data_IF_553754952038
#
_entry.id   IF_553754952038
#
_cell.length_a   1.000
_cell.length_b   1.000
_cell.length_c   1.000
_cell.angle_alpha   90.00
_cell.angle_beta   90.00
_cell.angle_gamma   90.00
#
_symmetry.space_group_name_H-M   'P 1'
#
loop_
_entity.id
_entity.type
_entity.pdbx_description
1 polymer ?
#
# COMPACT_ATOMS: atom_id res chain seq x y z
N UNK A 1 0.26 -102.06 36.07
CA UNK A 1 1.62 -102.04 34.93
C UNK A 1 1.16 -100.78 34.36
N UNK A 2 2.49 -100.08 34.46
CA UNK A 2 3.19 -98.94 33.78
C UNK A 2 2.34 -97.82 33.24
N UNK A 3 2.72 -96.67 33.44
CA UNK A 3 3.53 -95.51 33.06
C UNK A 3 3.02 -95.41 31.62
N UNK A 4 3.08 -94.43 31.12
CA UNK A 4 3.96 -93.21 30.94
C UNK A 4 3.64 -91.76 29.72
N UNK A 5 3.04 -90.09 30.39
CA UNK A 5 4.21 -89.52 29.30
C UNK A 5 4.07 -89.27 27.96
N UNK A 6 3.58 -88.29 27.13
CA UNK A 6 4.54 -87.17 26.78
C UNK A 6 3.14 -85.75 25.98
N UNK A 7 2.69 -84.67 26.11
CA UNK A 7 3.69 -83.53 26.04
C UNK A 7 4.48 -83.64 24.90
N UNK A 8 4.05 -82.72 24.35
CA UNK A 8 4.88 -81.25 22.67
C UNK A 8 4.08 -79.99 22.67
N UNK A 9 4.71 -79.35 23.22
CA UNK A 9 5.09 -78.01 23.34
C UNK A 9 4.32 -77.09 21.93
N UNK A 10 3.54 -76.38 22.69
CA UNK A 10 2.94 -74.91 21.30
C UNK A 10 4.14 -73.86 22.09
N UNK A 11 4.64 -73.06 21.22
CA UNK A 11 5.38 -72.00 21.66
C UNK A 11 4.64 -70.64 21.56
N UNK A 12 5.25 -69.93 22.93
CA UNK A 12 4.76 -68.18 22.96
C UNK A 12 4.77 -67.40 22.29
N UNK A 13 4.83 -66.85 21.55
CA UNK A 13 5.05 -65.69 20.73
C UNK A 13 4.72 -64.42 21.49
N UNK A 14 5.22 -63.92 22.71
CA UNK A 14 5.03 -62.74 22.88
C UNK A 14 5.09 -61.91 22.09
N UNK A 15 3.97 -61.15 21.87
CA UNK A 15 3.91 -60.05 20.61
C UNK A 15 3.68 -58.84 21.71
N UNK A 16 4.39 -58.08 22.31
CA UNK A 16 4.58 -57.04 23.34
C UNK A 16 4.60 -55.76 22.08
N UNK A 17 3.63 -55.65 21.89
CA UNK A 17 2.70 -54.34 21.41
C UNK A 17 2.84 -53.63 22.58
N UNK A 18 4.49 -52.80 22.64
CA UNK A 18 4.46 -51.16 23.00
C UNK A 18 3.66 -50.43 22.83
N UNK A 19 2.13 -50.01 23.04
CA UNK A 19 1.70 -48.42 22.49
C UNK A 19 2.40 -47.73 23.21
N UNK A 20 3.48 -46.87 22.15
CA UNK A 20 4.18 -45.93 22.33
C UNK A 20 3.06 -44.69 22.46
N UNK A 21 2.23 -44.49 23.92
CA UNK A 21 1.76 -43.11 23.96
C UNK A 21 2.78 -42.29 23.63
N UNK A 22 2.91 -41.68 22.84
CA UNK A 22 3.98 -40.19 22.25
C UNK A 22 3.65 -39.62 23.18
N UNK A 23 3.90 -38.55 24.46
CA UNK A 23 3.34 -38.05 25.13
C UNK A 23 4.01 -36.43 23.81
N UNK A 24 2.53 -36.42 23.05
CA UNK A 24 2.66 -35.04 22.22
C UNK A 24 3.22 -33.73 23.27
N UNK A 25 4.22 -32.85 22.83
CA UNK A 25 4.43 -32.21 23.89
C UNK A 25 3.07 -30.57 23.91
N UNK A 26 2.29 -30.38 24.63
CA UNK A 26 1.38 -29.78 24.89
C UNK A 26 2.06 -28.39 24.80
N UNK A 27 2.22 -27.58 23.72
CA UNK A 27 2.16 -26.08 23.30
C UNK A 27 1.21 -25.21 24.35
N UNK A 28 2.39 -25.01 25.63
CA UNK A 28 1.21 -23.93 26.32
C UNK A 28 1.80 -22.28 25.63
N UNK A 29 0.42 -21.01 25.86
CA UNK A 29 0.22 -20.21 25.00
C UNK A 29 0.68 -19.03 26.61
N UNK A 30 1.00 -17.81 26.93
CA UNK A 30 1.01 -16.70 27.35
C UNK A 30 1.22 -15.63 26.28
N UNK A 31 -0.09 -14.79 27.41
CA UNK A 31 -0.36 -13.46 26.85
C UNK A 31 0.21 -12.47 27.41
N UNK A 32 1.06 -11.81 27.28
CA UNK A 32 1.88 -10.91 27.55
C UNK A 32 1.20 -9.48 27.95
N UNK A 33 0.99 -9.49 29.21
CA UNK A 33 0.18 -8.45 29.65
C UNK A 33 1.56 -6.88 29.19
N UNK A 34 1.10 -5.79 29.29
CA UNK A 34 1.57 -4.61 28.89
C UNK A 34 3.04 -4.28 29.73
N UNK A 35 3.41 -5.22 31.30
CA UNK A 35 3.97 -4.65 32.24
C UNK A 35 5.10 -6.10 32.15
N UNK A 36 4.61 -7.33 31.68
CA UNK A 36 5.86 -8.68 31.71
C UNK A 36 6.48 -8.79 30.10
N UNK A 37 6.41 -7.19 29.60
CA UNK A 37 7.05 -7.29 28.28
C UNK A 37 8.54 -6.76 29.06
N UNK A 38 9.83 -7.62 28.89
CA UNK A 38 10.87 -7.76 29.63
C UNK A 38 11.80 -5.90 28.76
N UNK A 39 11.81 -5.84 29.63
CA UNK A 39 12.23 -4.07 29.00
C UNK A 39 13.78 -4.46 29.67
N UNK A 40 14.59 -4.96 28.45
CA UNK A 40 16.02 -5.00 28.20
C UNK A 40 16.52 -3.23 28.11
N UNK A 41 17.39 -2.97 29.05
CA UNK A 41 17.89 -1.27 29.15
C UNK A 41 19.44 -1.93 28.43
N UNK A 42 19.60 -1.94 26.83
CA UNK A 42 20.08 -1.55 26.17
C UNK A 42 20.77 -0.26 25.68
N UNK A 43 22.29 0.18 26.24
CA UNK A 43 22.46 1.87 26.09
C UNK A 43 22.37 2.01 24.42
N UNK A 44 20.94 3.12 24.46
CA UNK A 44 20.46 3.03 22.95
C UNK A 44 20.88 4.23 22.26
N UNK A 45 22.63 4.52 22.49
CA UNK A 45 23.54 5.34 22.18
C UNK A 45 23.90 4.66 20.62
N UNK A 46 24.13 3.87 20.16
CA UNK A 46 24.67 3.28 18.92
C UNK A 46 23.69 2.85 18.04
N UNK A 47 22.65 2.83 18.25
CA UNK A 47 21.34 2.65 17.52
C UNK A 47 20.38 3.44 16.54
N UNK A 48 21.00 3.66 15.04
CA UNK A 48 20.51 3.80 13.95
C UNK A 48 19.36 5.14 13.99
N UNK A 49 19.74 6.10 13.28
CA UNK A 49 18.77 6.92 13.09
C UNK A 49 17.66 7.04 12.89
N UNK A 50 16.32 7.40 12.97
CA UNK A 50 15.22 6.90 12.64
C UNK A 50 15.05 6.91 11.37
N UNK A 51 14.78 5.34 10.89
CA UNK A 51 14.31 5.06 9.58
C UNK A 51 12.87 5.08 9.07
N UNK A 52 12.06 5.16 10.50
CA UNK A 52 10.30 5.70 9.70
C UNK A 52 9.99 7.00 8.79
N UNK A 53 11.08 8.04 8.39
CA UNK A 53 10.72 8.85 7.34
C UNK A 53 11.74 8.42 6.48
N UNK A 54 12.62 7.89 6.07
CA UNK A 54 13.29 7.01 4.70
C UNK A 54 11.94 6.60 3.56
N UNK A 55 12.29 7.25 2.54
CA UNK A 55 10.88 6.02 2.01
C UNK A 55 11.88 4.82 1.32
N UNK A 56 12.76 4.89 1.46
CA UNK A 56 13.55 3.51 1.02
C UNK A 56 13.08 2.02 2.16
N UNK A 57 12.99 2.62 3.27
CA UNK A 57 12.09 1.90 4.73
C UNK A 57 10.57 1.53 4.04
N UNK A 58 9.79 1.94 3.16
CA UNK A 58 8.76 1.77 3.21
C UNK A 58 8.52 1.16 1.26
N UNK A 59 9.68 0.64 0.74
CA UNK A 59 9.90 0.34 -0.35
C UNK A 59 9.16 -1.40 -0.41
N UNK A 60 8.52 -2.22 -1.26
CA UNK A 60 7.68 -3.25 -1.44
C UNK A 60 8.98 -4.56 -1.44
N UNK A 61 8.98 -5.23 -0.57
CA UNK A 61 10.35 -6.05 -0.73
C UNK A 61 10.10 -7.43 -1.30
N UNK A 62 10.92 -7.56 -2.65
CA UNK A 62 10.73 -8.28 -3.48
C UNK A 62 10.39 -9.78 -2.72
N UNK A 63 11.42 -10.18 -1.51
CA UNK A 63 11.29 -11.77 -1.34
C UNK A 63 10.60 -11.94 0.06
N UNK A 64 9.78 -10.95 0.40
CA UNK A 64 8.57 -10.86 1.62
C UNK A 64 7.29 -10.12 0.76
N UNK A 65 6.86 -10.13 -0.44
CA UNK A 65 5.81 -9.40 -1.05
C UNK A 65 4.92 -9.09 -0.09
N UNK A 66 4.20 -10.49 0.56
CA UNK A 66 3.01 -10.22 1.70
C UNK A 66 3.39 -9.48 2.64
N UNK A 67 4.08 -9.06 2.92
CA UNK A 67 4.49 -8.12 3.93
C UNK A 67 4.29 -6.56 3.48
N UNK A 68 3.99 -6.01 2.58
CA UNK A 68 3.31 -5.35 1.76
C UNK A 68 1.95 -5.30 0.73
N UNK A 69 1.27 -5.60 1.75
CA UNK A 69 -0.54 -5.66 1.03
C UNK A 69 -0.63 -4.75 0.23
N UNK A 70 -1.57 -5.31 -0.85
CA UNK A 70 -1.81 -4.34 -1.90
C UNK A 70 -3.12 -3.18 -1.15
N UNK A 71 -2.63 -1.73 -1.46
CA UNK A 71 -3.33 -0.61 -0.99
C UNK A 71 -4.04 0.08 -2.32
N UNK A 72 -5.24 0.01 -1.94
CA UNK A 72 -6.21 0.53 -2.39
C UNK A 72 -7.13 1.95 -2.58
N UNK A 73 -7.15 2.81 -3.64
CA UNK A 73 -7.10 4.43 -3.24
C UNK A 73 -8.49 4.75 -4.26
N UNK A 74 -9.28 5.34 -3.54
CA UNK A 74 -10.41 5.49 -3.69
C UNK A 74 -10.38 6.20 -4.46
N UNK A 75 -11.20 6.52 -6.07
CA UNK A 75 -11.32 7.57 -6.67
C UNK A 75 -12.86 7.29 -7.17
N UNK A 76 -13.03 9.12 -7.55
CA UNK A 76 -14.09 8.95 -8.74
C UNK A 76 -13.58 9.91 -9.68
N UNK A 77 -15.21 10.01 -10.95
CA UNK A 77 -14.52 10.19 -12.18
C UNK A 77 -15.46 11.07 -12.30
N UNK A 78 -15.34 12.66 -12.65
CA UNK A 78 -16.08 13.49 -12.89
C UNK A 78 -16.13 13.96 -14.69
N UNK A 79 -17.15 13.82 -15.37
CA UNK A 79 -17.39 14.67 -16.59
C UNK A 79 -17.97 16.03 -16.79
N UNK A 80 -17.21 16.74 -17.14
CA UNK A 80 -17.52 18.05 -16.98
C UNK A 80 -18.11 18.72 -18.29
N UNK A 81 -19.49 18.89 -18.47
CA UNK A 81 -20.49 18.96 -20.12
C UNK A 81 -20.87 20.48 -19.82
N UNK A 82 -21.05 20.62 -20.90
CA UNK A 82 -21.80 22.08 -21.36
C UNK A 82 -23.51 21.24 -21.01
N UNK A 83 -24.22 22.38 -20.63
CA UNK A 83 -26.06 22.58 -20.98
C UNK A 83 -26.50 21.93 -21.86
N UNK A 84 -26.07 22.06 -22.93
CA UNK A 84 -26.08 21.48 -24.37
C UNK A 84 -26.15 20.54 -24.34
N UNK A 85 -25.35 19.87 -23.73
CA UNK A 85 -24.03 18.31 -23.98
C UNK A 85 -23.66 17.60 -25.30
N UNK A 86 -23.29 19.14 -26.09
CA UNK A 86 -22.57 18.81 -26.77
C UNK A 86 -21.00 18.84 -26.73
N UNK A 87 -20.16 19.37 -25.59
CA UNK A 87 -18.88 18.78 -25.19
C UNK A 87 -18.97 18.12 -24.03
N UNK A 88 -18.14 17.03 -24.43
CA UNK A 88 -17.89 16.09 -22.75
C UNK A 88 -18.66 14.92 -23.34
N UNK A 89 -18.18 13.45 -22.56
CA UNK A 89 -18.77 12.54 -22.50
C UNK A 89 -20.13 12.34 -21.77
N UNK A 90 -21.48 11.61 -21.79
CA UNK A 90 -21.77 11.13 -21.31
C UNK A 90 -23.01 9.80 -20.70
N UNK A 91 -23.49 9.53 -19.59
CA UNK A 91 -24.50 8.53 -20.00
C UNK A 91 -23.45 6.81 -19.86
N UNK A 92 -23.62 5.93 -20.57
CA UNK A 92 -23.50 4.90 -20.93
C UNK A 92 -21.50 5.23 -21.36
N UNK A 93 -21.54 6.12 -22.40
CA UNK A 93 -20.29 6.61 -22.74
C UNK A 93 -19.56 6.65 -21.30
N UNK A 94 -19.67 7.72 -20.73
CA UNK A 94 -18.71 8.26 -19.88
C UNK A 94 -18.32 7.18 -18.79
N UNK A 95 -19.78 5.94 -18.57
CA UNK A 95 -19.21 5.12 -17.77
C UNK A 95 -18.24 3.95 -18.43
N UNK A 96 -18.29 3.75 -19.31
CA UNK A 96 -17.79 3.13 -20.22
C UNK A 96 -15.82 3.67 -20.38
N UNK A 97 -16.21 4.67 -20.87
CA UNK A 97 -14.34 5.62 -20.65
C UNK A 97 -13.95 5.66 -19.14
N UNK A 98 -14.45 5.75 -18.40
CA UNK A 98 -13.96 6.20 -16.97
C UNK A 98 -13.73 4.74 -16.65
N UNK A 99 -14.29 3.86 -16.67
CA UNK A 99 -13.82 2.37 -16.21
C UNK A 99 -12.95 1.86 -17.24
N UNK A 100 -12.61 1.65 -18.31
CA UNK A 100 -11.46 1.66 -19.41
C UNK A 100 -10.19 2.69 -18.74
N UNK A 101 -10.71 3.66 -18.45
CA UNK A 101 -9.25 4.73 -18.25
C UNK A 101 -8.82 4.50 -16.77
N UNK A 102 -9.49 4.01 -16.10
CA UNK A 102 -8.85 3.53 -14.40
C UNK A 102 -8.12 2.26 -14.56
N UNK A 103 -9.40 1.22 -15.35
CA UNK A 103 -8.33 -0.04 -15.52
C UNK A 103 -7.06 -0.07 -16.39
N UNK A 104 -6.91 0.94 -17.85
CA UNK A 104 -5.92 0.66 -17.81
C UNK A 104 -4.57 1.73 -16.92
N UNK A 105 -5.19 2.68 -16.08
CA UNK A 105 -3.77 2.89 -15.57
C UNK A 105 -3.57 1.97 -14.32
N UNK A 106 -4.63 1.06 -13.96
CA UNK A 106 -4.36 0.18 -12.71
C UNK A 106 -3.33 -1.29 -13.45
N UNK A 107 -3.66 -1.46 -15.04
CA UNK A 107 -2.64 -2.23 -15.83
C UNK A 107 -0.97 -1.48 -15.71
N UNK A 108 -0.84 -0.46 -15.79
CA UNK A 108 0.38 -0.10 -15.99
C UNK A 108 1.15 0.44 -14.76
N UNK A 109 0.44 0.58 -13.67
CA UNK A 109 0.56 0.72 -12.09
C UNK A 109 1.35 -0.64 -12.06
N UNK A 110 0.36 -2.04 -12.15
CA UNK A 110 0.79 -2.97 -12.10
C UNK A 110 2.08 -3.69 -12.70
N UNK A 111 2.14 -3.10 -13.93
CA UNK A 111 2.78 -3.77 -14.63
C UNK A 111 4.39 -3.10 -14.10
N UNK A 112 4.81 -1.80 -14.06
CA UNK A 112 6.22 -0.94 -13.90
C UNK A 112 6.60 -1.38 -14.26
N UNK A 113 7.63 -0.43 -15.45
CA UNK A 113 8.28 -0.78 -16.19
C UNK A 113 9.75 -0.16 -15.58
N UNK A 114 10.89 -0.81 -16.00
CA UNK A 114 12.28 -0.75 -15.90
C UNK A 114 12.58 0.41 -16.06
N UNK A 115 12.75 1.61 -15.29
CA UNK A 115 13.47 3.08 -15.95
C UNK A 115 14.22 3.22 -16.57
N UNK A 116 14.27 3.88 -18.18
CA UNK A 116 15.37 3.96 -19.09
C UNK A 116 16.64 4.90 -18.66
N UNK A 117 16.31 5.42 -17.53
CA UNK A 117 17.54 6.44 -17.36
C UNK A 117 17.40 6.35 -15.79
N UNK A 118 19.28 6.46 -15.52
CA UNK A 118 20.07 6.61 -16.29
C UNK A 118 20.48 5.76 -17.37
N UNK A 119 21.35 5.51 -18.34
CA UNK A 119 21.35 4.67 -19.14
C UNK A 119 22.17 3.97 -18.76
N UNK A 120 21.88 2.60 -18.75
CA UNK A 120 22.53 1.36 -17.99
C UNK A 120 22.63 1.38 -16.59
N UNK A 121 21.15 1.74 -15.81
CA UNK A 121 21.05 1.61 -14.55
C UNK A 121 20.60 0.42 -13.77
N UNK A 122 20.88 -0.13 -12.68
CA UNK A 122 20.66 -1.27 -12.35
C UNK A 122 19.66 -1.34 -11.20
N UNK A 123 18.65 -0.31 -11.35
CA UNK A 123 17.23 0.41 -10.26
C UNK A 123 16.76 -0.93 -10.38
N UNK A 124 16.27 -1.65 -9.54
CA UNK A 124 15.26 -2.54 -9.65
C UNK A 124 13.77 -2.20 -9.69
N UNK A 125 13.22 -3.58 -10.65
CA UNK A 125 11.48 -3.76 -10.54
C UNK A 125 11.22 -3.55 -10.10
N UNK A 126 10.37 -2.71 -8.74
CA UNK A 126 10.07 -2.71 -7.64
C UNK A 126 7.94 -3.20 -8.24
N UNK A 127 7.76 -3.77 -7.39
CA UNK A 127 5.42 -3.53 -8.07
C UNK A 127 5.26 -2.62 -7.12
N UNK A 128 4.24 -1.77 -7.58
CA UNK A 128 4.11 -0.56 -6.91
C UNK A 128 2.84 -0.97 -5.75
N UNK A 129 2.33 -2.01 -5.29
CA UNK A 129 1.28 -2.29 -4.76
C UNK A 129 0.65 -0.94 -4.01
N UNK A 130 0.20 -0.56 -4.85
CA UNK A 130 -0.96 0.24 -4.73
C UNK A 130 -2.15 0.16 -6.27
N UNK A 131 -3.52 0.26 -5.92
CA UNK A 131 -4.51 0.68 -7.34
C UNK A 131 -5.34 1.63 -7.21
N UNK A 132 -6.37 2.06 -8.56
CA UNK A 132 -7.16 3.02 -8.10
C UNK A 132 -8.47 2.29 -8.13
N UNK A 133 -9.39 1.99 -7.26
CA UNK A 133 -10.79 1.63 -7.04
C UNK A 133 -11.69 2.82 -7.38
N UNK A 134 -12.55 3.03 -8.50
CA UNK A 134 -13.65 3.29 -8.67
C UNK A 134 -14.26 3.48 -7.50
N UNK A 135 -15.04 4.59 -6.51
CA UNK A 135 -16.01 4.26 -4.97
C UNK A 135 -16.87 5.71 -5.39
N UNK A 136 -17.83 5.49 -5.16
CA UNK A 136 -19.19 6.10 -4.47
C UNK A 136 -19.04 7.18 -3.33
N UNK A 137 -19.40 8.33 -2.78
CA UNK A 137 -19.45 8.92 -1.79
C UNK A 137 -20.94 8.69 -1.28
N UNK A 138 -20.81 8.25 0.59
CA UNK A 138 -22.17 8.19 1.13
C UNK A 138 -23.26 9.19 0.38
N UNK A 139 -24.34 9.08 0.08
CA UNK A 139 -26.01 9.78 -0.65
C UNK A 139 -25.81 9.68 -2.08
N UNK A 140 -24.07 9.04 -2.64
CA UNK A 140 -23.96 9.44 -4.17
C UNK A 140 -23.89 7.88 -4.41
N UNK A 141 -24.96 6.49 -3.98
CA UNK A 141 -24.39 5.29 -4.49
C UNK A 141 -25.18 4.92 -6.04
N UNK A 142 -25.84 5.18 -6.48
CA UNK A 142 -26.94 5.32 -7.63
C UNK A 142 -25.84 5.79 -8.80
N UNK A 143 -24.83 6.56 -8.65
CA UNK A 143 -24.04 7.16 -9.76
C UNK A 143 -22.51 6.35 -9.60
N UNK A 144 -22.48 4.85 -8.92
CA UNK A 144 -20.85 4.38 -8.57
C UNK A 144 -20.05 4.89 -8.98
N UNK A 145 -19.47 6.08 -8.30
CA UNK A 145 -18.23 7.03 -8.28
C UNK A 145 -17.85 7.62 -9.87
N UNK A 146 -19.02 7.81 -10.48
CA UNK A 146 -18.84 8.43 -11.85
C UNK A 146 -20.01 9.48 -12.36
N UNK A 147 -19.85 10.85 -12.39
CA UNK A 147 -21.03 11.93 -12.43
C UNK A 147 -20.40 12.55 -13.41
N UNK A 148 -22.05 13.08 -14.17
CA UNK A 148 -22.00 13.59 -15.47
C UNK A 148 -22.32 14.97 -14.70
N UNK A 149 -21.82 15.97 -15.16
CA UNK A 149 -21.90 17.77 -14.71
C UNK A 149 -22.48 18.14 -15.71
N UNK A 150 -22.91 19.23 -15.84
CA UNK A 150 -23.90 20.24 -16.86
C UNK A 150 -23.92 21.68 -16.35
N UNK A 151 -22.80 22.45 -16.99
CA UNK A 151 -22.59 23.68 -16.28
C UNK A 151 -21.52 25.06 -17.51
N UNK A 152 -22.42 25.84 -18.14
CA UNK A 152 -21.59 26.55 -19.27
C UNK A 152 -20.54 27.43 -18.68
N UNK A 153 -20.35 27.54 -17.42
CA UNK A 153 -19.27 28.46 -16.30
C UNK A 153 -18.04 27.72 -16.38
N UNK A 154 -18.26 26.47 -15.61
CA UNK A 154 -17.27 25.60 -15.09
C UNK A 154 -16.84 24.21 -15.63
N UNK A 155 -17.61 24.04 -16.94
CA UNK A 155 -17.21 22.51 -17.53
C UNK A 155 -15.78 22.83 -18.76
N UNK A 156 -14.95 23.99 -18.71
CA UNK A 156 -13.95 23.68 -19.72
C UNK A 156 -12.53 23.96 -19.06
N UNK A 157 -11.64 23.39 -19.65
CA UNK A 157 -10.53 23.96 -18.82
C UNK A 157 -9.22 24.49 -20.15
N UNK A 158 -9.17 25.82 -19.90
CA UNK A 158 -8.23 26.32 -20.09
C UNK A 158 -6.80 26.50 -19.72
N UNK A 159 -6.16 26.06 -20.52
CA UNK A 159 -4.53 26.03 -19.59
C UNK A 159 -3.50 27.15 -20.50
N UNK A 160 -3.84 27.69 -21.43
CA UNK A 160 -3.11 29.39 -21.93
C UNK A 160 -4.01 30.00 -22.17
N UNK A 161 -3.13 31.42 -21.92
CA UNK A 161 -4.04 32.78 -22.69
C UNK A 161 -4.38 33.58 -21.13
N UNK A 162 -5.24 34.15 -21.12
CA UNK A 162 -5.49 35.22 -20.36
C UNK A 162 -6.77 34.52 -19.39
N UNK A 163 -7.63 33.84 -20.22
CA UNK A 163 -8.63 32.99 -19.84
C UNK A 163 -8.00 31.70 -18.63
N UNK A 164 -6.81 31.39 -18.80
CA UNK A 164 -6.50 29.82 -18.00
C UNK A 164 -6.86 30.23 -16.70
N UNK A 165 -7.47 28.72 -16.57
CA UNK A 165 -7.57 28.62 -15.18
C UNK A 165 -7.19 26.94 -14.54
N UNK A 166 -6.46 26.52 -14.96
CA UNK A 166 -5.53 25.32 -14.50
C UNK A 166 -5.36 25.42 -12.70
N UNK A 167 -5.28 26.83 -11.89
CA UNK A 167 -5.49 26.75 -10.36
C UNK A 167 -6.02 26.89 -10.41
N UNK A 168 -7.30 26.66 -10.86
CA UNK A 168 -8.65 27.57 -10.33
C UNK A 168 -9.46 26.80 -9.54
N UNK A 169 -9.49 26.64 -8.44
CA UNK A 169 -10.37 25.50 -7.74
C UNK A 169 -11.96 25.52 -7.88
N UNK A 170 -12.89 26.31 -8.34
CA UNK A 170 -14.08 26.38 -8.59
C UNK A 170 -14.77 25.14 -8.44
N UNK A 171 -14.11 24.26 -9.49
CA UNK A 171 -14.93 23.18 -10.16
C UNK A 171 -14.69 22.47 -9.32
N UNK A 172 -13.94 22.43 -8.56
CA UNK A 172 -13.02 21.37 -7.43
C UNK A 172 -13.89 21.72 -6.22
N UNK A 173 -14.68 22.96 -6.07
CA UNK A 173 -14.86 23.16 -4.57
C UNK A 173 -16.79 23.20 -4.88
N UNK A 174 -17.54 23.11 -6.11
CA UNK A 174 -18.51 23.01 -6.53
C UNK A 174 -18.95 21.68 -6.80
N UNK A 175 -18.29 20.53 -7.43
CA UNK A 175 -18.46 19.66 -8.31
C UNK A 175 -17.94 18.21 -7.21
N UNK A 176 -17.17 18.36 -6.29
CA UNK A 176 -15.78 17.47 -5.56
C UNK A 176 -16.95 16.91 -4.73
N UNK A 177 -16.75 15.56 -4.66
CA UNK A 177 -17.63 14.52 -4.13
C UNK A 177 -16.71 13.46 -3.05
N UNK A 178 -16.81 14.07 -1.71
CA UNK A 178 -16.11 13.19 -0.54
C UNK A 178 -14.37 13.58 -0.88
N UNK A 179 -14.29 14.60 -1.31
CA UNK A 179 -12.53 15.26 -1.51
C UNK A 179 -12.08 15.24 0.13
N UNK A 180 -12.02 14.51 1.06
CA UNK A 180 -11.41 14.51 2.13
C UNK A 180 -11.72 12.96 2.38
N UNK A 181 -11.14 12.24 1.21
CA UNK A 181 -11.28 10.63 1.36
C UNK A 181 -11.21 9.87 0.27
N UNK A 182 -11.56 10.45 -0.87
CA UNK A 182 -11.94 10.33 -2.30
C UNK A 182 -10.44 11.40 -3.33
N UNK A 183 -10.05 10.60 -4.31
CA UNK A 183 -9.50 11.45 -5.43
C UNK A 183 -10.46 11.70 -6.64
N UNK A 184 -10.94 13.19 -6.62
CA UNK A 184 -11.70 13.93 -7.92
C UNK A 184 -11.48 13.84 -8.95
N UNK A 185 -11.37 12.91 -9.99
CA UNK A 185 -10.88 13.16 -11.46
C UNK A 185 -11.61 13.80 -12.07
N UNK A 186 -11.48 15.37 -12.43
CA UNK A 186 -12.39 15.77 -13.34
C UNK A 186 -11.96 15.82 -14.62
N UNK A 187 -12.72 14.83 -15.56
CA UNK A 187 -12.60 15.55 -16.97
C UNK A 187 -13.36 16.35 -17.95
N UNK A 188 -12.70 17.60 -18.35
CA UNK A 188 -12.74 19.21 -19.03
C UNK A 188 -12.50 18.94 -20.51
N UNK A 189 -13.43 19.60 -21.24
CA UNK A 189 -13.16 19.47 -22.44
C UNK A 189 -12.15 21.02 -22.70
N UNK A 190 -11.80 21.29 -23.71
CA UNK A 190 -11.37 22.23 -23.95
C UNK A 190 -12.79 23.16 -24.05
N UNK A 191 -12.57 24.65 -24.33
CA UNK A 191 -13.27 25.61 -23.93
C UNK A 191 -13.51 25.35 -26.00
N UNK A 192 -14.67 25.53 -26.04
CA UNK A 192 -15.50 25.69 -27.33
C UNK A 192 -14.49 27.15 -28.77
N UNK A 193 -14.43 28.12 -28.14
CA UNK A 193 -13.81 29.27 -28.74
C UNK A 193 -12.83 28.99 -29.06
N UNK A 194 -11.92 27.92 -28.14
CA UNK A 194 -10.62 27.81 -28.17
C UNK A 194 -10.33 27.30 -29.40
N UNK A 195 -11.09 26.12 -29.01
CA UNK A 195 -11.21 24.76 -30.55
C UNK A 195 -11.32 25.74 -31.89
N UNK A 196 -12.17 26.56 -32.26
CA UNK A 196 -12.68 27.36 -33.40
C UNK A 196 -11.24 28.25 -33.65
N UNK A 197 -10.67 28.20 -33.11
CA UNK A 197 -9.30 29.17 -33.38
C UNK A 197 -8.56 28.22 -34.39
N UNK A 198 -7.86 28.46 -35.73
CA UNK A 198 -7.03 28.70 -36.20
C UNK A 198 -5.16 28.43 -35.77
N UNK A 199 -4.81 29.10 -34.38
CA UNK A 199 -3.90 28.97 -34.03
C UNK A 199 -3.64 28.27 -32.67
N UNK A 200 -4.95 27.82 -32.46
CA UNK A 200 -5.22 26.57 -31.04
C UNK A 200 -4.76 25.50 -31.54
N UNK A 201 -3.69 24.60 -30.78
CA UNK A 201 -3.77 23.46 -30.36
C UNK A 201 -4.49 22.68 -29.71
N UNK A 202 -5.08 21.62 -30.08
CA UNK A 202 -5.64 20.75 -28.55
C UNK A 202 -4.56 20.34 -28.02
N UNK A 203 -4.22 20.07 -26.92
CA UNK A 203 -3.30 19.17 -25.92
C UNK A 203 -3.77 18.63 -24.62
N UNK A 204 -2.71 17.76 -24.83
CA UNK A 204 -3.42 16.66 -23.27
C UNK A 204 -2.55 17.67 -22.16
N UNK A 205 -3.41 17.73 -20.98
CA UNK A 205 -3.20 18.55 -20.04
C UNK A 205 -3.41 17.38 -18.60
N UNK A 206 -2.95 17.98 -17.67
CA UNK A 206 -3.10 17.99 -16.66
C UNK A 206 -2.76 18.61 -15.49
N UNK A 207 -3.67 18.72 -14.02
CA UNK A 207 -2.86 19.50 -12.51
C UNK A 207 -3.80 18.67 -11.53
N UNK A 208 -3.23 17.93 -10.78
CA UNK A 208 -3.19 18.25 -9.02
C UNK A 208 -3.25 19.41 -8.12
N UNK A 209 -4.74 19.25 -7.75
CA UNK A 209 -5.12 20.08 -6.42
C UNK A 209 -5.51 19.58 -5.45
N UNK A 210 -4.59 19.26 -4.67
CA UNK A 210 -5.17 18.75 -3.45
C UNK A 210 -5.45 17.27 -3.69
N UNK A 211 -6.83 16.78 -3.33
CA UNK A 211 -7.31 15.50 -3.86
C UNK A 211 -8.51 16.02 -5.41
N UNK A 212 -8.44 16.78 -5.86
CA UNK A 212 -9.10 16.91 -7.14
C UNK A 212 -7.45 16.85 -8.22
N UNK A 213 -8.19 16.50 -9.10
CA UNK A 213 -7.21 16.39 -10.70
C UNK A 213 -7.86 16.84 -11.74
N UNK A 214 -7.17 17.55 -12.23
CA UNK A 214 -7.94 18.01 -13.61
C UNK A 214 -7.32 17.64 -14.93
N UNK A 215 -8.31 17.26 -15.65
CA UNK A 215 -7.62 16.34 -17.29
C UNK A 215 -8.12 17.19 -18.36
N UNK A 216 -7.71 17.61 -19.13
CA UNK A 216 -8.38 18.00 -20.44
C UNK A 216 -7.29 17.68 -21.89
N UNK A 217 -8.48 17.83 -22.87
CA UNK A 217 -7.74 17.11 -24.41
C UNK A 217 -8.45 15.75 -24.61
N UNK A 218 -9.19 15.40 -23.59
CA UNK A 218 -9.84 13.37 -23.66
C UNK A 218 -10.69 13.55 -24.44
N UNK A 219 -11.52 14.51 -24.48
CA UNK A 219 -13.23 14.80 -25.72
C UNK A 219 -12.76 15.26 -27.27
N UNK A 220 -11.56 16.04 -27.38
CA UNK A 220 -11.43 16.51 -28.38
C UNK A 220 -10.54 15.90 -29.49
N UNK A 221 -9.33 15.01 -29.01
CA UNK A 221 -8.44 13.95 -29.40
C UNK A 221 -9.46 13.13 -29.84
N UNK A 222 -10.46 12.60 -29.49
CA UNK A 222 -11.28 11.40 -29.64
C UNK A 222 -10.74 9.96 -29.40
N UNK A 223 -8.90 9.67 -28.91
CA UNK A 223 -8.00 8.51 -28.82
C UNK A 223 -9.22 7.87 -27.65
N UNK A 224 -9.19 6.68 -27.51
CA UNK A 224 -9.45 5.51 -26.89
C UNK A 224 -8.46 5.71 -24.95
N UNK A 225 -9.80 5.86 -24.20
CA UNK A 225 -9.21 6.07 -22.55
C UNK A 225 -8.29 5.37 -22.50
N UNK A 226 -7.80 4.10 -22.95
CA UNK A 226 -6.69 3.95 -22.28
C UNK A 226 -5.18 4.53 -22.83
N UNK A 227 -5.43 5.30 -23.58
CA UNK A 227 -4.77 6.32 -24.25
C UNK A 227 -3.44 7.18 -22.84
N UNK A 228 -4.67 7.75 -22.06
CA UNK A 228 -4.55 9.25 -20.94
C UNK A 228 -3.98 8.34 -19.86
N UNK A 229 -4.16 6.97 -19.50
CA UNK A 229 -3.83 6.15 -18.10
C UNK A 229 -2.19 6.83 -17.37
N UNK A 230 -1.40 7.40 -18.50
CA UNK A 230 -0.06 8.16 -18.09
C UNK A 230 -0.01 9.35 -17.54
N UNK A 231 -0.88 9.91 -17.88
CA UNK A 231 -1.18 11.54 -17.64
C UNK A 231 -2.49 11.19 -16.52
N UNK A 232 -3.26 10.56 -16.06
CA UNK A 232 -4.14 9.96 -14.55
C UNK A 232 -3.12 9.22 -13.52
N UNK A 233 -1.94 8.55 -13.80
CA UNK A 233 -0.93 8.15 -13.45
C UNK A 233 -0.10 9.23 -12.74
N UNK A 234 -0.29 10.07 -13.46
CA UNK A 234 1.30 11.06 -13.21
C UNK A 234 0.36 12.44 -12.48
N UNK A 235 -0.73 12.56 -12.64
CA UNK A 235 -1.21 13.56 -12.08
C UNK A 235 -2.02 13.06 -10.52
N UNK A 236 -1.87 11.88 -10.37
CA UNK A 236 -2.25 11.24 -8.82
C UNK A 236 -0.99 10.90 -8.34
N UNK A 237 0.08 10.94 -8.87
CA UNK A 237 1.62 10.68 -8.36
C UNK A 237 1.49 12.21 -7.91
N UNK A 238 1.16 13.16 -8.36
CA UNK A 238 1.09 14.56 -7.64
C UNK A 238 0.33 14.76 -6.18
N UNK A 239 -0.59 13.89 -6.38
CA UNK A 239 -1.47 13.85 -5.41
C UNK A 239 -0.75 12.98 -4.05
N UNK A 240 -0.30 12.36 -4.46
CA UNK A 240 0.68 11.31 -3.20
C UNK A 240 1.99 11.28 -3.22
N UNK A 241 2.41 12.89 -3.48
CA UNK A 241 3.80 13.23 -3.47
C UNK A 241 5.04 12.96 -4.08
N UNK A 242 4.17 12.67 -5.30
CA UNK A 242 5.30 12.96 -6.00
C UNK A 242 5.93 14.21 -6.74
N UNK A 243 6.72 14.58 -7.40
CA UNK A 243 7.02 15.78 -8.07
C UNK A 243 8.00 15.41 -9.33
N UNK A 244 7.87 16.36 -10.37
CA UNK A 244 8.45 16.32 -11.64
C UNK A 244 10.03 15.56 -11.25
N UNK A 245 10.47 14.74 -12.13
CA UNK A 245 11.96 14.46 -11.82
C UNK A 245 12.85 15.66 -12.89
N UNK A 246 12.02 16.05 -13.62
CA UNK A 246 13.12 16.89 -14.49
C UNK A 246 13.18 18.49 -13.72
N UNK A 247 12.63 19.14 -12.98
CA UNK A 247 12.73 20.60 -12.87
C UNK A 247 13.45 20.76 -11.61
N UNK A 248 13.60 19.82 -10.56
CA UNK A 248 14.58 20.02 -9.29
C UNK A 248 14.78 18.78 -8.60
N UNK A 249 15.40 19.00 -7.57
CA UNK A 249 15.27 18.02 -6.34
C UNK A 249 14.15 16.98 -5.97
N UNK A 250 13.67 16.15 -6.66
CA UNK A 250 12.26 15.56 -6.58
C UNK A 250 12.47 14.48 -5.37
N UNK A 251 13.29 14.26 -4.54
CA UNK A 251 13.57 13.79 -3.22
C UNK A 251 13.97 12.52 -3.69
N UNK A 252 14.57 12.07 -4.72
CA UNK A 252 14.39 10.67 -5.21
C UNK A 252 16.29 10.65 -6.05
N UNK A 253 16.86 9.93 -5.51
CA UNK A 253 18.86 9.72 -5.74
C UNK A 253 18.65 9.16 -7.18
N UNK A 254 17.49 8.05 -7.22
CA UNK A 254 17.17 7.14 -8.23
C UNK A 254 16.68 7.54 -9.55
N UNK A 255 16.01 8.66 -9.69
CA UNK A 255 15.46 9.47 -10.77
C UNK A 255 16.33 11.03 -10.88
N UNK A 256 18.07 10.55 -11.36
CA UNK A 256 18.93 11.63 -11.80
C UNK A 256 17.98 12.26 -12.93
N UNK A 257 18.28 14.17 -12.53
CA UNK A 257 18.14 15.07 -13.75
C UNK A 257 18.69 14.50 -14.85
N UNK A 258 17.69 15.06 -15.78
CA UNK A 258 18.13 14.11 -17.62
C UNK A 258 17.75 15.50 -18.10
N UNK A 259 17.79 15.21 -19.69
CA UNK A 259 17.93 16.56 -20.82
C UNK A 259 16.39 16.92 -21.49
N UNK A 260 15.52 16.33 -20.23
CA UNK A 260 14.21 16.61 -21.01
C UNK A 260 13.71 16.18 -22.28
N UNK A 261 14.16 15.23 -22.78
CA UNK A 261 13.70 14.03 -24.00
C UNK A 261 12.42 13.81 -23.26
N UNK A 262 11.24 14.03 -24.23
CA UNK A 262 9.92 13.54 -23.97
C UNK A 262 9.60 12.55 -24.77
N UNK A 263 10.41 12.35 -25.61
CA UNK A 263 10.04 10.92 -26.92
C UNK A 263 11.30 10.50 -27.06
N UNK A 264 11.45 9.64 -28.05
CA UNK A 264 12.81 8.99 -28.85
C UNK A 264 12.90 10.27 -29.91
N UNK A 265 13.88 10.38 -30.58
CA UNK A 265 13.85 11.24 -31.96
C UNK A 265 15.63 10.75 -32.96
N UNK A 266 15.36 10.55 -34.04
CA UNK A 266 16.84 10.49 -33.86
C UNK A 266 17.77 11.48 -33.85
N UNK A 267 17.53 12.34 -33.71
CA UNK A 267 19.00 13.81 -32.81
C UNK A 267 18.76 13.24 -31.25
N UNK A 268 20.17 13.70 -31.30
CA UNK A 268 21.05 13.65 -30.06
C UNK A 268 20.54 15.48 -29.14
N UNK A 269 20.17 14.75 -27.93
CA UNK A 269 20.71 13.63 -26.67
C UNK A 269 19.56 12.54 -27.10
N UNK A 270 18.26 12.89 -27.25
CA UNK A 270 17.11 12.46 -27.25
C UNK A 270 16.79 11.23 -28.31
N UNK A 271 17.49 10.80 -29.10
CA UNK A 271 18.01 9.49 -29.52
C UNK A 271 18.27 8.20 -28.41
N UNK A 272 18.65 8.88 -27.31
CA UNK A 272 19.40 7.37 -25.90
C UNK A 272 18.50 7.96 -24.93
N UNK A 273 18.49 9.41 -24.52
CA UNK A 273 18.14 10.23 -23.27
C UNK A 273 16.71 9.50 -23.21
N UNK A 274 15.50 9.66 -23.73
CA UNK A 274 14.32 9.89 -23.67
C UNK A 274 13.94 8.76 -22.24
N UNK A 275 13.15 9.95 -21.09
CA UNK A 275 12.40 9.13 -20.02
C UNK A 275 11.24 8.35 -20.75
N UNK A 276 11.14 7.17 -19.39
CA UNK A 276 9.78 6.95 -19.44
C UNK A 276 9.25 6.55 -18.20
N UNK A 277 9.66 7.91 -17.03
CA UNK A 277 9.23 7.93 -15.88
C UNK A 277 8.19 8.74 -15.68
N UNK A 278 7.37 8.02 -15.09
CA UNK A 278 5.85 8.43 -15.34
C UNK A 278 5.27 9.96 -14.12
N UNK A 279 6.69 10.41 -13.83
CA UNK A 279 6.73 11.90 -13.40
C UNK A 279 7.36 12.77 -14.09
N UNK A 280 7.87 12.20 -15.26
CA UNK A 280 8.50 13.31 -16.61
C UNK A 280 7.18 13.37 -17.23
N UNK A 281 7.36 14.56 -18.21
CA UNK A 281 6.26 14.76 -19.25
C UNK A 281 6.25 13.77 -21.05
N UNK A 282 7.37 12.63 -20.76
CA UNK A 282 7.39 12.17 -21.96
C UNK A 282 6.26 11.26 -22.61
N UNK A 283 6.32 10.50 -23.56
CA UNK A 283 5.37 9.71 -24.43
C UNK A 283 4.64 8.55 -23.70
N UNK A 284 5.58 7.75 -22.56
CA UNK A 284 5.29 6.96 -22.01
C UNK A 284 4.50 6.68 -20.69
N UNK A 285 4.89 7.03 -19.42
CA UNK A 285 4.52 7.41 -18.35
C UNK A 285 4.53 6.29 -17.47
N UNK A 286 5.31 4.97 -17.57
CA UNK A 286 4.88 3.75 -17.35
C UNK A 286 5.95 3.52 -16.36
N UNK A 287 6.96 4.10 -15.61
CA UNK A 287 8.11 3.43 -14.58
C UNK A 287 8.21 4.27 -13.38
N UNK A 288 7.89 3.60 -12.34
CA UNK A 288 7.99 4.32 -11.08
C UNK A 288 9.16 3.47 -10.63
N UNK A 289 10.61 4.52 -9.67
CA UNK A 289 11.65 3.88 -9.32
C UNK A 289 10.73 3.39 -8.12
N UNK A 290 12.19 3.11 -7.40
CA UNK A 290 11.87 2.42 -5.78
C UNK A 290 11.81 3.35 -5.12
N UNK A 291 12.51 5.05 -4.80
CA UNK A 291 12.62 5.81 -3.99
C UNK A 291 11.01 6.72 -4.02
N UNK A 292 10.53 6.25 -5.34
CA UNK A 292 9.17 7.05 -5.88
C UNK A 292 8.16 5.80 -5.08
N UNK A 293 7.87 4.82 -5.09
CA UNK A 293 7.64 3.79 -4.70
C UNK A 293 7.55 3.92 -3.29
N UNK A 294 8.76 3.90 -2.80
CA UNK A 294 8.62 4.11 -0.95
C UNK A 294 7.71 5.30 -0.46
N UNK A 295 8.32 6.42 -1.53
CA UNK A 295 7.77 7.51 -1.04
C UNK A 295 5.98 7.67 -0.83
N UNK A 296 5.11 6.88 -1.72
CA UNK A 296 4.03 7.12 -1.97
C UNK A 296 3.40 6.11 -0.93
N UNK A 297 4.18 5.01 -0.75
CA UNK A 297 3.65 4.07 0.62
C UNK A 297 4.29 4.77 2.15
N UNK A 298 5.17 5.90 2.35
CA UNK A 298 5.27 6.68 3.28
C UNK A 298 4.03 7.37 3.55
N UNK A 299 3.94 8.04 2.43
CA UNK A 299 2.68 9.09 2.55
C UNK A 299 1.44 8.49 2.94
N UNK A 300 1.19 7.11 2.28
CA UNK A 300 -0.36 6.73 2.62
C UNK A 300 -0.23 5.54 4.12
N UNK A 301 0.87 5.14 4.73
CA UNK A 301 1.33 4.73 6.24
C UNK A 301 1.32 6.37 7.71
N UNK A 302 1.03 7.17 6.87
CA UNK A 302 1.44 8.39 7.90
C UNK A 302 0.01 8.74 8.13
N UNK A 303 -0.09 8.34 9.59
CA UNK A 303 -1.74 8.31 10.13
C UNK A 303 -2.64 10.21 9.49
N UNK A 304 -2.02 10.65 10.06
CA UNK A 304 -2.34 12.08 9.53
C UNK A 304 -2.43 13.29 8.31
N UNK A 305 -1.85 11.93 7.46
CA UNK A 305 -1.30 12.25 6.45
C UNK A 305 -2.66 12.40 5.36
N UNK A 306 -2.64 13.46 4.49
CA UNK A 306 -3.49 13.67 3.76
C UNK A 306 -3.70 12.41 2.57
N UNK A 307 -2.82 12.27 2.17
CA UNK A 307 -2.73 10.54 0.94
C UNK A 307 -3.18 9.50 2.16
N UNK A 308 -3.28 9.19 3.10
CA UNK A 308 -3.52 7.68 4.14
C UNK A 308 -5.26 8.26 4.09
N UNK A 309 -5.84 9.37 4.27
CA UNK A 309 -7.21 9.32 3.95
C UNK A 309 -7.86 8.82 2.64
N UNK A 310 -6.96 8.33 1.48
CA UNK A 310 -7.41 8.54 0.02
C UNK A 310 -7.22 6.98 -0.14
N UNK A 311 -6.66 6.39 1.18
CA UNK A 311 -6.81 4.73 1.04
C UNK A 311 -7.78 3.89 2.04
N UNK A 312 -8.16 2.87 1.05
CA UNK A 312 -9.16 2.13 1.88
C UNK A 312 -8.69 1.29 3.04
N UNK A 313 -9.39 1.52 4.35
CA UNK A 313 -8.79 1.02 5.42
C UNK A 313 -9.12 -0.33 5.73
N UNK A 314 -8.52 -1.32 4.58
CA UNK A 314 -8.45 -2.73 4.66
C UNK A 314 -8.10 -3.05 5.98
N UNK A 315 -6.74 -2.83 6.47
CA UNK A 315 -6.52 -3.29 8.04
C UNK A 315 -7.36 -2.70 9.10
N UNK A 316 -8.64 -2.37 8.93
CA UNK A 316 -9.48 -2.15 10.11
C UNK A 316 -10.13 -3.73 10.51
N UNK A 317 -10.30 -4.87 9.56
CA UNK A 317 -10.89 -5.83 9.40
C UNK A 317 -10.10 -6.58 9.59
N UNK A 318 -9.35 -7.85 10.40
CA UNK A 318 -9.19 -8.67 10.12
C UNK A 318 -9.73 -9.93 9.09
N UNK A 319 -8.24 -10.49 7.94
CA UNK A 319 -8.59 -11.20 7.10
C UNK A 319 -7.14 -12.38 7.54
N UNK A 320 -7.95 -13.20 7.48
CA UNK A 320 -6.87 -14.20 8.56
C UNK A 320 -6.27 -14.70 7.16
N UNK A 321 -6.77 -14.75 6.20
CA UNK A 321 -5.50 -15.26 5.15
C UNK A 321 -4.54 -14.04 4.33
N UNK A 322 -4.42 -13.38 5.20
CA UNK A 322 -3.41 -12.28 4.98
C UNK A 322 -2.55 -12.57 6.17
N UNK A 323 -2.73 -13.89 7.23
CA UNK A 323 -1.75 -14.09 8.43
C UNK A 323 -0.23 -13.39 7.66
N UNK A 324 0.62 -13.19 8.10
CA UNK A 324 2.01 -13.30 7.77
C UNK A 324 2.33 -13.95 8.46
N UNK A 325 3.58 -14.67 8.22
CA UNK A 325 4.90 -15.45 8.86
C UNK A 325 5.76 -15.35 8.27
N UNK A 326 6.85 -15.12 9.77
CA UNK A 326 8.38 -14.54 9.45
C UNK A 326 8.76 -16.24 9.84
N UNK A 327 9.67 -16.60 8.66
CA UNK A 327 9.90 -17.73 8.94
C UNK A 327 11.73 -17.86 9.06
N UNK A 328 12.01 -16.52 8.72
CA UNK A 328 13.77 -16.47 8.14
C UNK A 328 13.72 -14.85 9.60
N UNK A 329 14.99 -13.88 8.84
CA UNK A 329 15.46 -12.65 9.52
C UNK A 329 14.72 -11.50 8.84
N UNK A 330 14.04 -10.77 9.29
CA UNK A 330 13.45 -9.51 8.90
C UNK A 330 13.51 -8.77 9.57
N UNK A 331 13.51 -7.32 8.93
CA UNK A 331 13.67 -5.97 10.07
C UNK A 331 12.61 -5.00 8.99
N UNK A 332 11.58 -4.40 9.83
CA UNK A 332 10.33 -3.58 9.27
C UNK A 332 11.23 -2.53 9.73
N UNK A 333 11.81 -1.55 8.78
CA UNK A 333 12.12 -0.22 9.15
C UNK A 333 10.84 1.38 9.08
N UNK A 334 9.91 0.59 8.22
CA UNK A 334 9.02 1.44 7.76
C UNK A 334 7.59 1.24 8.66
N UNK A 335 6.43 2.06 8.82
CA UNK A 335 5.12 1.94 9.33
C UNK A 335 4.32 0.96 8.12
N UNK A 336 3.91 -0.24 8.96
CA UNK A 336 3.20 -0.89 8.32
C UNK A 336 1.56 -1.39 9.02
N UNK A 337 0.79 -1.10 8.19
CA UNK A 337 -0.63 -1.90 8.64
C UNK A 337 -0.89 -3.34 7.50
N UNK A 338 -1.25 -4.24 9.37
CA UNK A 338 -1.47 -5.20 8.83
C UNK A 338 -2.86 -5.79 8.92
N UNK A 339 -3.42 -6.80 7.62
CA UNK A 339 -5.03 -6.99 7.65
C UNK A 339 -5.19 -8.64 8.12
N UNK A 340 -4.19 -9.24 8.67
CA UNK A 340 -4.16 -10.70 9.38
C UNK A 340 -3.83 -10.57 10.23
N UNK A 341 -3.06 -12.05 10.66
CA UNK A 341 -2.24 -12.07 12.00
C UNK A 341 -0.99 -11.77 11.43
N UNK A 342 0.16 -11.80 12.86
CA UNK A 342 1.44 -11.97 12.45
C UNK A 342 1.72 -12.91 13.85
N UNK A 343 2.78 -13.83 13.19
CA UNK A 343 3.36 -15.26 13.31
C UNK A 343 4.53 -15.09 12.84
N UNK A 344 5.28 -15.10 14.04
CA UNK A 344 6.91 -15.58 14.05
C UNK A 344 7.42 -17.30 14.51
N UNK A 345 7.78 -17.79 13.41
CA UNK A 345 7.69 -19.45 13.58
C UNK A 345 9.12 -19.61 14.35
N UNK A 346 9.11 -20.54 14.60
CA UNK A 346 10.02 -21.45 15.40
C UNK A 346 11.64 -20.77 14.46
N UNK A 347 12.47 -20.10 15.42
CA UNK A 347 13.56 -19.68 14.75
C UNK A 347 13.24 -18.18 13.75
N UNK A 348 11.93 -18.05 13.23
CA UNK A 348 12.22 -16.59 12.81
C UNK A 348 12.76 -15.24 13.81
N UNK A 349 13.22 -14.49 12.98
CA UNK A 349 13.70 -13.55 13.59
C UNK A 349 12.95 -12.03 12.41
N UNK A 350 12.09 -11.20 13.63
CA UNK A 350 11.69 -9.94 13.69
C UNK A 350 11.72 -8.68 14.10
N UNK A 351 12.61 -7.61 13.53
CA UNK A 351 12.58 -6.67 14.06
C UNK A 351 11.66 -5.62 13.71
N UNK A 352 10.76 -4.73 14.34
CA UNK A 352 10.12 -3.50 13.99
C UNK A 352 10.67 -2.16 14.70
N UNK A 353 10.70 -1.45 13.92
CA UNK A 353 11.59 0.18 14.60
C UNK A 353 10.43 1.28 14.64
N UNK A 354 9.27 1.09 13.69
CA UNK A 354 8.06 2.28 13.75
C UNK A 354 6.77 2.00 13.95
N UNK A 355 5.71 2.38 13.45
CA UNK A 355 4.35 1.79 13.60
C UNK A 355 3.90 0.58 12.95
N UNK A 356 3.16 -0.67 13.91
CA UNK A 356 2.77 -1.83 13.65
C UNK A 356 1.41 -1.67 13.37
N UNK A 357 0.11 -1.44 12.99
CA UNK A 357 -0.97 -1.51 12.96
C UNK A 357 -1.21 -3.01 12.79
N UNK A 358 -1.93 -3.21 13.88
CA UNK A 358 -2.34 -4.61 13.97
C UNK A 358 -4.49 -4.78 13.69
N UNK A 359 -5.25 -5.50 13.05
CA UNK A 359 -6.54 -5.57 12.68
C UNK A 359 -7.20 -5.90 14.15
N UNK A 360 -8.06 -5.02 13.87
CA UNK A 360 -9.46 -5.50 15.14
C UNK A 360 -9.36 -7.17 15.03
N UNK A 361 -9.23 -8.00 16.94
CA UNK A 361 -9.44 -9.01 16.77
C UNK A 361 -7.88 -9.89 16.33
N UNK A 362 -7.19 -9.05 15.73
CA UNK A 362 -5.58 -9.73 15.35
C UNK A 362 -4.76 -9.76 16.43
N UNK A 363 -4.16 -10.90 16.48
CA UNK A 363 -2.74 -10.99 17.37
C UNK A 363 -1.66 -11.30 16.56
N UNK A 364 -0.47 -10.90 17.54
CA UNK A 364 0.87 -11.35 17.18
C UNK A 364 0.96 -12.37 17.89
N UNK A 365 1.80 -13.15 17.30
CA UNK A 365 2.37 -15.16 17.96
C UNK A 365 3.70 -15.22 17.60
N UNK A 366 4.46 -15.55 19.01
CA UNK A 366 6.05 -15.79 18.37
C UNK A 366 6.16 -17.19 18.89
N UNK A 367 6.44 -18.10 18.08
CA UNK A 367 6.41 -19.38 18.21
C UNK A 367 8.14 -19.97 18.95
N UNK A 368 8.30 -20.72 19.82
CA UNK A 368 9.27 -20.94 20.61
C UNK A 368 10.38 -21.29 19.82
N UNK A 369 11.71 -20.44 20.22
CA UNK A 369 12.82 -19.66 19.33
C UNK A 369 12.66 -18.97 18.56
N UNK A 370 11.18 -18.47 17.62
CA UNK A 370 11.12 -17.33 17.26
C UNK A 370 11.42 -15.89 18.34
N UNK A 371 12.07 -15.19 17.74
CA UNK A 371 12.19 -13.07 18.02
C UNK A 371 11.24 -12.26 17.97
N UNK A 372 11.00 -12.00 18.76
CA UNK A 372 9.95 -10.38 18.16
C UNK A 372 11.10 -9.25 18.36
N UNK A 373 11.82 -8.60 18.25
CA UNK A 373 12.58 -7.20 18.28
C UNK A 373 12.20 -6.11 18.18
N UNK A 374 11.40 -5.39 19.53
CA UNK A 374 10.28 -4.04 19.36
C UNK A 374 11.71 -2.72 19.65
N UNK A 375 12.20 -1.67 18.65
CA UNK A 375 12.63 -0.77 18.67
C UNK A 375 11.78 0.52 18.27
N UNK A 376 11.88 1.09 19.38
CA UNK A 376 11.19 2.65 19.50
C UNK A 376 9.90 2.56 18.52
N UNK A 377 9.43 1.33 18.88
CA UNK A 377 8.02 0.81 17.83
C UNK A 377 6.71 1.63 18.35
N UNK A 378 5.82 1.60 17.66
CA UNK A 378 4.12 1.63 18.43
C UNK A 378 3.34 0.64 17.92
N UNK A 379 2.97 -0.28 18.46
CA UNK A 379 2.05 -1.15 18.09
C UNK A 379 0.80 -0.82 18.58
N UNK A 380 -0.66 -1.07 17.68
CA UNK A 380 -1.92 -0.40 18.16
C UNK A 380 -2.64 -0.91 17.02
N UNK A 381 -3.76 -0.17 17.26
CA UNK A 381 -4.43 -0.26 15.84
C UNK A 381 -5.29 0.72 15.90
N UNK A 382 -4.73 1.04 14.34
CA UNK A 382 -5.06 2.38 13.75
C UNK A 382 -6.27 2.58 13.45
N UNK A 383 -7.79 1.82 13.65
CA UNK A 383 -8.98 2.03 13.82
C UNK A 383 -9.42 2.17 14.90
N UNK A 384 -8.67 2.37 15.58
CA UNK A 384 -9.53 2.60 17.12
C UNK A 384 -10.14 1.22 18.18
N UNK A 385 -9.92 0.31 17.76
CA UNK A 385 -10.76 -0.65 18.20
C UNK A 385 -9.34 -1.56 19.13
N UNK A 386 -9.96 -2.52 19.66
CA UNK A 386 -8.88 -3.67 20.40
C UNK A 386 -8.39 -5.07 19.31
N UNK A 387 -6.78 -5.37 19.67
CA UNK A 387 -6.29 -6.61 19.39
C UNK A 387 -5.85 -7.01 20.67
N UNK A 388 -5.45 -8.63 19.92
CA UNK A 388 -5.78 -9.41 21.55
C UNK A 388 -4.57 -9.56 21.73
N UNK A 389 -3.08 -8.74 21.46
CA UNK A 389 -2.12 -8.85 22.15
C UNK A 389 -1.11 -9.80 21.63
N UNK A 390 0.09 -9.89 22.17
CA UNK A 390 1.01 -10.40 21.73
C UNK A 390 0.95 -11.90 22.59
N UNK A 391 0.85 -13.55 21.87
CA UNK A 391 1.36 -14.18 22.38
C UNK A 391 2.37 -15.15 22.67
N UNK A 392 3.28 -15.45 23.44
CA UNK A 392 4.56 -16.20 23.62
C UNK A 392 4.10 -17.96 24.09
N UNK A 393 4.66 -18.56 22.91
CA UNK A 393 4.17 -19.88 23.07
C UNK A 393 5.93 -21.09 23.59
N UNK A 394 5.48 -21.61 24.20
CA UNK A 394 6.22 -22.84 24.95
C UNK A 394 5.86 -23.56 24.22
N UNK A 395 7.44 -24.75 24.59
CA UNK A 395 7.33 -26.02 23.87
C UNK A 395 8.48 -26.63 25.31
N UNK A 396 7.84 -27.35 26.13
CA UNK A 396 9.14 -27.82 26.91
C UNK A 396 10.06 -26.41 27.40
N UNK A 397 11.41 -26.73 27.30
CA UNK A 397 12.17 -25.63 27.95
C UNK A 397 12.35 -24.64 26.74
N UNK A 398 11.83 -24.06 25.83
CA UNK A 398 11.85 -23.90 24.73
C UNK A 398 10.46 -22.40 24.84
N UNK A 399 10.94 -21.46 24.59
CA UNK A 399 9.63 -20.08 24.48
C UNK A 399 10.43 -19.33 23.45
N UNK A 400 9.09 -18.72 22.94
CA UNK A 400 9.45 -17.52 22.39
C UNK A 400 9.80 -16.08 22.92
N UNK A 401 10.85 -15.07 22.39
CA UNK A 401 11.40 -14.17 22.64
C UNK A 401 11.00 -12.39 22.10
N UNK A 402 10.57 -12.25 23.27
CA UNK A 402 9.95 -10.90 23.22
C UNK A 402 11.11 -9.67 23.70
N UNK A 403 11.81 -9.46 22.80
CA UNK A 403 12.57 -8.15 23.22
C UNK A 403 12.62 -6.82 23.19
N UNK A 404 12.30 -5.94 23.87
CA UNK A 404 11.41 -4.38 23.86
C UNK A 404 12.78 -4.13 24.78
N UNK A 405 13.19 -3.17 23.83
CA UNK A 405 13.97 -2.06 23.56
C UNK A 405 13.32 -0.90 24.48
N UNK A 406 14.37 0.00 25.09
CA UNK A 406 13.72 1.88 25.40
C UNK A 406 12.68 2.47 23.80
N UNK A 407 11.44 3.14 25.15
CA UNK A 407 10.75 3.53 23.80
C UNK A 407 9.86 3.33 23.15
N UNK A 408 9.46 1.49 23.42
CA UNK A 408 7.99 1.30 22.50
C UNK A 408 6.92 1.69 22.97
N UNK A 409 5.81 1.72 22.38
CA UNK A 409 4.33 1.68 22.82
C UNK A 409 3.86 0.37 22.48
N UNK A 410 2.78 0.42 23.37
CA UNK A 410 1.76 -1.02 22.91
C UNK A 410 0.25 -0.31 23.27
N UNK A 411 -0.39 -0.58 22.49
CA UNK A 411 -1.69 0.59 22.76
C UNK A 411 -3.15 -0.63 22.39
N UNK A 412 -3.71 -0.52 22.21
CA UNK A 412 -5.30 -0.66 22.20
C UNK A 412 -5.28 -2.70 22.53
N UNK A 413 -4.55 -2.81 23.61
CA UNK A 413 -4.81 -4.64 23.79
C UNK A 413 -5.61 -4.61 25.03
N UNK A 414 -6.74 -5.41 25.01
CA UNK A 414 -7.22 -6.09 26.54
C UNK A 414 -7.01 -5.59 27.77
N UNK A 415 -7.58 -4.73 28.77
CA UNK A 415 -6.93 -5.17 29.87
C UNK A 415 -7.04 -6.90 30.67
N UNK A 416 -5.94 -7.32 30.85
CA UNK A 416 -6.22 -8.56 30.88
C UNK A 416 -5.78 -8.72 32.69
N UNK A 417 -7.09 -8.89 33.45
CA UNK A 417 -6.95 -8.93 34.86
C UNK A 417 -5.62 -9.81 35.77
N UNK A 418 -5.41 -9.11 36.17
CA UNK A 418 -3.77 -9.94 37.09
C UNK A 418 -3.98 -11.60 37.16
N UNK A 419 -3.13 -12.06 36.64
CA UNK A 419 -2.63 -13.66 36.57
C UNK A 419 -2.71 -13.92 38.48
N UNK A 420 -3.65 -14.46 38.67
CA UNK A 420 -4.05 -14.57 39.83
C UNK A 420 -2.94 -15.82 40.02
N UNK A 421 -1.41 -15.44 40.45
CA UNK A 421 -0.97 -16.30 40.76
C UNK A 421 -0.91 -17.34 41.99
N UNK A 422 -2.11 -17.98 42.45
CA UNK A 422 -2.58 -18.78 43.17
C UNK A 422 -2.51 -20.35 42.89
N UNK A 423 -1.19 -20.77 41.97
CA UNK A 423 -0.52 -21.51 42.58
C UNK A 423 -0.45 -22.18 43.99
N UNK A 424 -1.58 -22.36 44.48
CA UNK A 424 -1.61 -22.85 45.80
C UNK A 424 -1.53 -24.49 45.56
N UNK A 425 0.23 -25.05 46.03
CA UNK A 425 0.24 -25.78 46.17
C UNK A 425 -0.26 -26.29 47.43
N UNK A 426 -0.93 -27.81 47.12
CA UNK A 426 -1.39 -28.64 47.78
C UNK A 426 -1.72 -29.95 47.21
#
# INVERSE_FOLDING_TARGET
>A
MRRTQCLAKLCFLNSLLVLSLGCSEQISQLILSLEEVATVEQDARQLDQGTCNIPASYQPDPDHLEHSPMKYLRVNVHFMNSLDSANNYQGSKARAFAKELIEAANFYLGKNHKMALPVGNETPVLPTRYRYRITSSRGYEKQNGIYCHYDDQLFSFVTKGRARNTYNRDVIKRFGIGLDSIINVFIMPHHPDSVKSRSYKVTEAGVALGSGVKITGLFETGKPASAYRGLVNHEIGHVLGLRHTWSSNDGCADTPKHPNCWNTTDEPPCDSLASNNVMDYNAHQFAYSPCQIGKVHANISRESGRARKLVVPNWCNLDEKKTIYVTDSVTWSGAKDLEGNLVIEDGGYLKVNCRLSIPKDGFISVAPQGTLELFKARIHNACGDQWQGIRVNKRGKTEGNVINLAGNKIENVPILPPSDNRNTGS
#
